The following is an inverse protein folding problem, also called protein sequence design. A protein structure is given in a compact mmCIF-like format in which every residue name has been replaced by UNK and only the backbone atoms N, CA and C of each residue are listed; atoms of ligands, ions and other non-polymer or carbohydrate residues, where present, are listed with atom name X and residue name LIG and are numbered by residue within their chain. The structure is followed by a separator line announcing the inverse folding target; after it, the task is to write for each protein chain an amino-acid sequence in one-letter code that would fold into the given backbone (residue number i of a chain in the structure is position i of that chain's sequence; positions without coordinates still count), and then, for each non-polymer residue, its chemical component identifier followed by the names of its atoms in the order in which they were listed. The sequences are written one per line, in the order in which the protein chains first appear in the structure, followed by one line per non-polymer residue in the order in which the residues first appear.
data_IF_675362531819
#
_entry.id   IF_675362531819
#
_cell.length_a   1.000
_cell.length_b   1.000
_cell.length_c   1.000
_cell.angle_alpha   90.00
_cell.angle_beta   90.00
_cell.angle_gamma   90.00
#
_symmetry.space_group_name_H-M   'P 1'
#
loop_
_entity.id
_entity.type
_entity.pdbx_description
1 polymer ?
#
# COMPACT_ATOMS: atom_id res chain seq x y z
N UNK A 1 -12.20 34.27 -56.28
CA UNK A 1 -12.25 33.24 -56.30
C UNK A 1 -10.78 32.80 -54.88
N UNK A 2 -11.33 32.39 -53.71
CA UNK A 2 -10.11 33.03 -52.99
C UNK A 2 -10.31 31.45 -52.21
N UNK A 3 -9.79 30.21 -52.07
CA UNK A 3 -10.07 28.50 -51.63
C UNK A 3 -9.59 28.39 -50.07
N UNK A 4 -10.25 29.18 -49.07
CA UNK A 4 -10.22 28.74 -47.87
C UNK A 4 -10.44 27.46 -47.54
N UNK A 5 -9.24 25.94 -47.80
CA UNK A 5 -9.52 25.03 -47.00
C UNK A 5 -9.59 24.90 -45.93
N UNK A 6 -10.77 24.75 -45.52
CA UNK A 6 -11.28 24.91 -43.82
C UNK A 6 -10.66 23.17 -43.62
N UNK A 7 -9.40 23.38 -42.58
CA UNK A 7 -8.86 22.13 -42.04
C UNK A 7 -9.81 21.55 -40.72
N UNK A 8 -11.14 21.43 -41.53
CA UNK A 8 -12.14 20.40 -40.63
C UNK A 8 -11.49 19.28 -40.31
N UNK A 9 -10.57 18.78 -39.54
CA UNK A 9 -10.37 17.10 -39.70
C UNK A 9 -8.85 16.28 -39.43
N UNK A 10 -8.88 16.63 -37.94
CA UNK A 10 -8.12 15.96 -37.55
C UNK A 10 -8.72 14.97 -36.65
N UNK A 11 -9.01 13.85 -37.24
CA UNK A 11 -9.09 12.61 -36.09
C UNK A 11 -8.75 12.34 -35.11
N UNK A 12 -9.26 12.85 -33.69
CA UNK A 12 -8.44 12.11 -32.54
C UNK A 12 -7.50 11.14 -32.72
N UNK A 13 -6.07 11.62 -32.32
CA UNK A 13 -5.00 11.13 -32.80
C UNK A 13 -5.24 9.98 -31.23
N UNK A 14 -6.10 10.52 -30.45
CA UNK A 14 -6.39 9.34 -29.58
C UNK A 14 -6.73 8.08 -30.10
N UNK A 15 -7.53 8.26 -30.72
CA UNK A 15 -8.82 6.84 -31.41
C UNK A 15 -8.28 6.05 -32.34
N UNK A 16 -7.04 6.34 -32.84
CA UNK A 16 -6.58 5.91 -34.07
C UNK A 16 -5.02 4.58 -33.36
N UNK A 17 -4.45 5.25 -32.33
CA UNK A 17 -4.24 4.31 -31.34
C UNK A 17 -4.73 2.76 -30.67
N UNK A 18 -5.57 2.92 -29.96
CA UNK A 18 -6.64 2.08 -29.65
C UNK A 18 -7.16 0.40 -30.69
N UNK A 19 -6.75 1.35 -32.15
CA UNK A 19 -7.54 -0.11 -32.97
C UNK A 19 -6.38 -1.12 -33.34
N UNK A 20 -4.92 -1.03 -32.81
CA UNK A 20 -4.12 -1.93 -33.48
C UNK A 20 -3.23 -2.49 -31.97
N UNK A 21 -3.84 -2.39 -30.85
CA UNK A 21 -3.72 -2.96 -29.51
C UNK A 21 -4.62 -4.40 -29.01
N UNK A 22 -3.80 -5.39 -29.03
CA UNK A 22 -4.38 -6.60 -29.24
C UNK A 22 -4.85 -6.28 -27.69
N UNK A 23 -6.20 -7.17 -27.35
CA UNK A 23 -6.57 -7.23 -25.94
C UNK A 23 -5.90 -7.91 -25.02
N UNK A 24 -5.31 -9.09 -25.47
CA UNK A 24 -4.18 -9.40 -24.38
C UNK A 24 -3.29 -8.43 -24.21
N UNK A 25 -2.95 -7.15 -25.00
CA UNK A 25 -1.69 -6.43 -23.87
C UNK A 25 -2.63 -5.26 -23.32
N UNK A 26 -3.96 -5.28 -24.01
CA UNK A 26 -4.70 -4.01 -22.92
C UNK A 26 -4.65 -4.58 -21.62
N UNK A 27 -5.28 -6.02 -21.39
CA UNK A 27 -5.11 -6.41 -19.81
C UNK A 27 -3.80 -6.76 -19.28
N UNK A 28 -2.79 -6.66 -19.97
CA UNK A 28 -1.36 -6.57 -19.61
C UNK A 28 -1.08 -4.77 -19.14
N UNK A 29 -1.65 -3.99 -19.98
CA UNK A 29 -1.49 -2.24 -19.10
C UNK A 29 -2.48 -2.37 -17.81
N UNK A 30 -3.24 -2.46 -18.11
CA UNK A 30 -4.57 -2.73 -16.96
C UNK A 30 -3.74 -3.15 -15.52
N UNK A 31 -3.54 -4.41 -15.86
CA UNK A 31 -2.42 -5.55 -14.79
C UNK A 31 -1.23 -4.48 -14.07
N UNK A 32 -0.64 -3.75 -15.18
CA UNK A 32 0.32 -2.78 -14.50
C UNK A 32 -0.16 -1.47 -14.09
N UNK A 33 -0.69 -1.43 -14.49
CA UNK A 33 -1.84 0.15 -14.05
C UNK A 33 -1.83 -0.29 -12.17
N UNK A 34 -2.91 -1.32 -11.93
CA UNK A 34 -2.86 -2.11 -10.81
C UNK A 34 -2.04 -2.05 -10.19
N UNK A 35 -1.04 -2.13 -10.44
CA UNK A 35 0.17 -3.10 -9.67
C UNK A 35 1.24 -1.86 -9.43
N UNK A 36 1.01 -0.81 -10.54
CA UNK A 36 2.15 0.22 -10.19
C UNK A 36 1.87 0.42 -8.42
N UNK A 37 2.94 1.04 -7.90
CA UNK A 37 3.11 1.44 -6.80
C UNK A 37 4.75 2.52 -6.71
N UNK A 38 4.39 3.78 -6.01
CA UNK A 38 5.63 4.55 -6.03
C UNK A 38 6.48 3.69 -4.79
N UNK A 39 7.83 3.57 -5.35
CA UNK A 39 8.96 3.31 -4.71
C UNK A 39 9.85 4.61 -4.36
N UNK A 40 10.33 4.34 -2.54
CA UNK A 40 10.82 4.97 -2.13
C UNK A 40 10.43 6.33 -2.13
N UNK A 41 11.11 7.66 -2.06
CA UNK A 41 10.51 8.95 -2.79
C UNK A 41 10.65 9.35 -4.17
N UNK A 42 10.78 7.98 -5.00
CA UNK A 42 10.83 8.34 -6.70
C UNK A 42 9.11 8.96 -7.36
N UNK A 43 8.95 10.29 -6.42
CA UNK A 43 7.67 10.99 -7.16
C UNK A 43 7.86 11.05 -8.68
N UNK A 44 8.73 11.64 -9.20
CA UNK A 44 8.49 12.14 -10.52
C UNK A 44 8.66 10.56 -11.68
N UNK A 45 9.34 9.63 -10.80
CA UNK A 45 9.28 8.23 -11.87
C UNK A 45 8.23 7.54 -12.13
N UNK A 46 7.11 7.63 -10.55
CA UNK A 46 6.38 6.97 -10.38
C UNK A 46 5.46 7.54 -11.68
N UNK A 47 5.10 8.79 -11.21
CA UNK A 47 4.38 10.15 -12.35
C UNK A 47 4.11 9.66 -13.59
N UNK A 48 5.33 9.74 -14.26
CA UNK A 48 5.98 9.70 -15.35
C UNK A 48 5.51 8.52 -16.15
N UNK A 49 5.89 6.74 -15.31
CA UNK A 49 5.24 5.59 -15.61
C UNK A 49 3.98 5.75 -15.54
N UNK A 50 3.10 6.23 -14.67
CA UNK A 50 1.64 6.62 -14.26
C UNK A 50 0.79 6.84 -15.79
N UNK A 51 1.77 8.32 -16.03
CA UNK A 51 0.99 8.86 -17.45
C UNK A 51 1.10 7.66 -18.51
N UNK A 52 2.49 7.11 -18.71
CA UNK A 52 3.05 6.34 -20.00
C UNK A 52 1.54 5.16 -20.10
N UNK A 53 1.23 4.67 -19.14
CA UNK A 53 0.52 3.26 -19.20
C UNK A 53 -0.88 4.11 -19.20
N UNK A 54 -1.36 4.74 -18.81
CA UNK A 54 -2.85 5.83 -18.77
C UNK A 54 -2.83 6.21 -20.17
N UNK A 55 -1.87 6.66 -21.04
CA UNK A 55 -1.79 6.94 -22.14
C UNK A 55 -1.74 5.86 -23.38
N UNK A 56 -2.01 4.12 -22.78
CA UNK A 56 -1.67 2.92 -23.82
C UNK A 56 -3.33 2.65 -23.86
N UNK A 57 -3.79 2.83 -22.39
CA UNK A 57 -4.89 2.26 -22.36
C UNK A 57 -6.20 3.17 -21.96
N UNK A 58 -6.36 4.19 -22.62
CA UNK A 58 -7.15 5.16 -21.89
C UNK A 58 -8.80 4.81 -22.03
N UNK A 59 -9.40 3.32 -22.66
CA UNK A 59 -10.38 2.48 -22.24
C UNK A 59 -10.51 2.22 -20.59
N UNK A 60 -9.32 1.54 -20.53
CA UNK A 60 -9.09 0.69 -19.13
C UNK A 60 -9.38 2.51 -17.96
N UNK A 61 -9.23 3.09 -18.26
CA UNK A 61 -9.35 4.25 -17.21
C UNK A 61 -9.89 5.63 -18.17
N UNK A 62 -11.18 5.48 -18.41
CA UNK A 62 -11.94 5.94 -19.34
C UNK A 62 -12.51 7.49 -18.00
N UNK A 63 -12.46 7.63 -17.37
CA UNK A 63 -12.90 8.62 -16.31
C UNK A 63 -11.94 9.09 -15.74
N UNK A 64 -12.09 11.00 -15.42
CA UNK A 64 -10.90 11.19 -14.62
C UNK A 64 -10.95 11.28 -13.15
N UNK A 65 -12.30 10.76 -12.69
CA UNK A 65 -12.75 10.19 -11.44
C UNK A 65 -11.46 9.00 -11.11
N UNK A 66 -11.70 7.70 -12.22
CA UNK A 66 -11.09 6.68 -12.06
C UNK A 66 -9.29 6.70 -12.02
N UNK A 67 -8.94 7.63 -12.98
CA UNK A 67 -7.66 8.04 -13.14
C UNK A 67 -7.24 8.46 -11.57
N UNK A 68 -7.64 9.26 -11.02
CA UNK A 68 -7.35 9.78 -10.05
C UNK A 68 -7.53 8.47 -8.55
N UNK A 69 -8.48 7.77 -8.80
CA UNK A 69 -8.53 6.48 -7.66
C UNK A 69 -6.80 6.09 -7.93
N UNK A 70 -6.72 5.40 -9.61
CA UNK A 70 -5.54 4.50 -9.81
C UNK A 70 -4.28 5.36 -9.35
N UNK A 71 -4.17 6.74 -9.44
CA UNK A 71 -3.06 7.46 -9.21
C UNK A 71 -2.73 7.60 -7.76
N UNK A 72 -4.02 7.37 -6.82
CA UNK A 72 -4.08 7.45 -5.26
C UNK A 72 -4.10 5.81 -4.77
N UNK A 73 -4.30 5.33 -5.60
CA UNK A 73 -4.38 3.86 -5.03
C UNK A 73 -2.91 3.35 -5.11
N UNK A 74 -1.78 3.73 -5.91
CA UNK A 74 -0.67 3.38 -5.98
C UNK A 74 0.46 4.18 -5.15
N UNK A 75 0.05 5.12 -4.40
CA UNK A 75 0.51 6.24 -3.30
C UNK A 75 0.87 5.18 -2.14
N UNK A 76 2.28 5.72 -1.34
CA UNK A 76 2.80 4.98 -0.04
C UNK A 76 1.57 5.73 0.33
N UNK A 77 1.24 4.99 1.97
CA UNK A 77 0.48 5.16 2.49
C UNK A 77 0.24 6.20 3.82
N UNK A 78 1.64 6.62 3.92
CA UNK A 78 2.01 7.71 4.46
C UNK A 78 1.13 9.42 4.00
N UNK A 79 1.55 9.57 2.13
CA UNK A 79 0.83 10.12 1.18
C UNK A 79 -0.62 10.40 0.99
N UNK A 80 -1.15 9.05 1.22
CA UNK A 80 -2.26 8.21 0.52
C UNK A 80 -3.60 9.21 1.67
N UNK A 81 -3.40 9.00 2.75
CA UNK A 81 -4.51 9.75 3.24
C UNK A 81 -4.52 10.90 3.41
N UNK A 82 -3.47 12.43 3.19
CA UNK A 82 -3.22 13.36 3.33
C UNK A 82 -3.84 13.56 1.86
N UNK A 83 -3.75 12.81 0.86
CA UNK A 83 -4.42 12.67 -1.05
C UNK A 83 -5.62 12.73 -0.77
N UNK A 84 -5.86 11.59 -0.42
CA UNK A 84 -7.72 11.57 0.09
C UNK A 84 -8.45 12.87 0.98
N UNK A 85 -7.84 12.69 1.82
CA UNK A 85 -8.70 14.18 2.72
C UNK A 85 -8.90 15.47 2.29
N UNK A 86 -7.74 15.79 1.32
CA UNK A 86 -7.55 16.93 -0.15
C UNK A 86 -9.02 16.68 -1.05
N UNK A 87 -9.56 15.92 -0.99
CA UNK A 87 -10.35 15.75 -2.42
C UNK A 87 -9.97 16.17 -3.62
N UNK A 88 -8.79 15.59 -3.64
CA UNK A 88 -8.85 16.49 -5.03
C UNK A 88 -9.76 16.24 -6.36
N UNK A 89 -9.62 17.30 -7.66
CA UNK A 89 -10.52 17.20 -8.33
C UNK A 89 -10.10 16.96 -9.89
N UNK A 90 -8.83 17.38 -9.91
CA UNK A 90 -8.09 17.19 -11.25
C UNK A 90 -6.89 16.40 -10.90
N UNK A 91 -6.35 15.15 -11.95
CA UNK A 91 -4.86 15.05 -11.85
C UNK A 91 -3.95 15.90 -11.07
N UNK A 92 -3.62 16.66 -12.11
CA UNK A 92 -2.35 17.44 -11.75
C UNK A 92 -2.55 18.10 -10.13
N UNK A 93 -4.07 18.09 -9.79
CA UNK A 93 -3.59 18.49 -8.05
C UNK A 93 -3.41 17.41 -7.26
N UNK A 94 -3.41 16.41 -7.57
CA UNK A 94 -2.62 15.03 -6.60
C UNK A 94 -1.24 15.01 -7.11
N UNK A 95 -0.91 14.65 -8.55
CA UNK A 95 0.15 15.14 -8.61
C UNK A 95 1.10 16.14 -8.03
N UNK A 96 0.70 17.02 -7.98
CA UNK A 96 1.15 18.59 -7.54
C UNK A 96 1.24 17.88 -5.70
N UNK A 97 0.16 17.67 -5.42
CA UNK A 97 0.20 17.59 -3.52
C UNK A 97 0.77 16.10 -3.16
N UNK A 98 0.32 15.12 -3.73
CA UNK A 98 2.10 13.98 -3.79
C UNK A 98 3.45 14.27 -3.81
N UNK A 99 3.39 15.07 -4.48
CA UNK A 99 5.12 15.19 -4.59
C UNK A 99 5.84 16.49 -3.50
N UNK A 100 4.52 17.20 -3.34
CA UNK A 100 5.07 18.44 -2.01
C UNK A 100 5.04 17.39 -1.01
N UNK A 101 4.28 16.75 -0.27
CA UNK A 101 4.43 15.66 0.46
C UNK A 101 5.21 14.88 0.28
N UNK A 102 5.73 14.04 -0.49
CA UNK A 102 6.97 13.45 -0.62
C UNK A 102 8.25 14.28 -0.28
N UNK A 103 7.96 15.24 -0.54
CA UNK A 103 9.32 16.22 -0.02
C UNK A 103 9.25 16.72 1.40
N UNK A 104 8.28 16.94 1.71
CA UNK A 104 8.08 16.89 3.06
C UNK A 104 8.31 15.75 4.07
N UNK A 105 8.02 14.52 3.45
CA UNK A 105 8.06 13.71 4.23
C UNK A 105 9.75 13.10 4.49
N UNK A 106 10.41 13.33 2.94
CA UNK A 106 12.25 13.32 3.31
C UNK A 106 12.66 13.63 4.00
N UNK A 107 12.19 15.47 3.96
CA UNK A 107 12.45 16.76 4.78
C UNK A 107 12.58 15.95 6.79
N UNK A 108 11.61 15.56 6.98
CA UNK A 108 11.40 15.06 7.96
C UNK A 108 11.96 13.53 8.46
N UNK A 109 12.53 12.89 7.76
CA UNK A 109 13.00 11.81 7.52
C UNK A 109 12.61 10.14 7.73
N UNK A 110 10.74 10.91 6.97
CA UNK A 110 9.93 9.53 7.52
C UNK A 110 9.37 8.93 6.01
N UNK A 111 10.25 9.23 4.88
CA UNK A 111 10.66 8.46 3.86
C UNK A 111 12.33 8.26 3.37
N UNK A 112 12.82 7.38 2.49
CA UNK A 112 13.72 6.79 2.73
C UNK A 112 13.78 7.66 1.05
N UNK A 113 14.82 8.25 0.68
CA UNK A 113 15.48 8.19 -1.12
C UNK A 113 16.19 6.62 -0.95
N UNK A 114 15.70 5.93 -1.90
CA UNK A 114 16.16 4.92 -2.23
C UNK A 114 17.66 5.30 -3.31
N UNK A 115 18.45 5.50 -2.61
CA UNK A 115 20.08 5.85 -3.45
C UNK A 115 20.42 4.72 -3.57
N UNK A 116 20.16 3.67 -4.99
CA UNK A 116 20.99 2.83 -5.84
C UNK A 116 21.97 2.25 -5.05
N UNK A 117 21.59 1.13 -3.77
CA UNK A 117 22.47 -0.06 -3.06
C UNK A 117 21.89 -0.65 -2.91
N UNK A 118 22.12 -2.15 -3.97
CA UNK A 118 21.38 -3.57 -3.23
C UNK A 118 21.38 -3.75 -1.85
N UNK A 119 20.28 -4.36 -1.10
CA UNK A 119 20.80 -5.39 0.10
C UNK A 119 19.03 -4.82 0.42
N UNK A 120 18.44 -6.68 -0.17
CA UNK A 120 18.55 -7.61 1.00
C UNK A 120 17.50 -7.49 2.30
N UNK A 121 15.82 -8.23 2.09
CA UNK A 121 15.04 -8.29 2.91
C UNK A 121 15.47 -8.77 4.14
N UNK A 122 15.22 -8.29 5.25
CA UNK A 122 15.14 -9.04 6.50
C UNK A 122 14.58 -8.24 7.01
N UNK A 123 13.09 -8.91 7.97
CA UNK A 123 12.37 -8.52 8.52
C UNK A 123 12.82 -9.09 10.22
N UNK A 124 13.24 -8.49 11.14
CA UNK A 124 13.29 -8.96 12.28
C UNK A 124 13.86 -7.74 13.51
N UNK A 125 13.04 -7.22 14.29
CA UNK A 125 13.24 -6.37 16.07
C UNK A 125 13.45 -7.76 16.68
N UNK A 126 14.73 -8.49 17.28
CA UNK A 126 14.23 -9.47 18.17
C UNK A 126 14.21 -8.56 19.54
N UNK A 127 13.08 -9.09 20.17
CA UNK A 127 13.05 -9.12 21.91
C UNK A 127 14.12 -9.00 22.80
N UNK A 128 14.55 -7.67 23.12
CA UNK A 128 15.24 -8.02 23.97
C UNK A 128 14.62 -8.47 25.42
N UNK A 129 15.77 -9.24 25.68
CA UNK A 129 15.62 -10.28 27.36
C UNK A 129 16.59 -9.42 28.06
N UNK A 130 15.42 -8.84 29.49
CA UNK A 130 16.41 -8.02 30.84
C UNK A 130 16.24 -9.17 31.63
N UNK A 131 17.24 -9.67 31.89
CA UNK A 131 17.41 -10.70 32.85
C UNK A 131 17.25 -9.66 34.62
N UNK A 132 16.24 -10.03 35.49
CA UNK A 132 16.26 -8.99 36.82
C UNK A 132 17.56 -10.05 37.77
N UNK A 133 18.20 -10.10 38.52
CA UNK A 133 19.16 -10.48 39.29
C UNK A 133 18.13 -9.99 40.91
N UNK A 134 17.44 -10.60 41.35
CA UNK A 134 17.11 -10.97 42.86
C UNK A 134 18.73 -11.03 43.64
N UNK A 135 18.40 -10.42 44.73
CA UNK A 135 19.16 -11.14 46.31
C UNK A 135 18.21 -11.20 46.94
N UNK A 136 18.04 -12.31 47.73
CA UNK A 136 17.05 -12.94 48.68
C UNK A 136 17.92 -12.34 50.20
N UNK A 137 16.87 -12.62 51.31
CA UNK A 137 17.05 -13.16 52.64
C UNK A 137 15.47 -14.03 53.26
N UNK A 138 15.72 -14.80 53.78
CA UNK A 138 14.76 -16.05 54.63
C UNK A 138 13.69 -15.56 55.29
N UNK A 139 12.68 -16.89 55.23
CA UNK A 139 12.85 -17.96 56.46
C UNK A 139 12.03 -19.50 56.09
N UNK A 140 12.55 -20.31 56.41
CA UNK A 140 11.70 -21.81 56.24
C UNK A 140 10.55 -21.97 56.51
N UNK A 141 10.01 -23.03 55.99
CA UNK A 141 10.03 -24.92 56.00
C UNK A 141 8.92 -25.41 55.28
N UNK A 142 9.18 -26.59 55.55
CA UNK A 142 8.64 -27.78 54.75
C UNK A 142 8.34 -28.66 53.11
N UNK A 143 8.72 -29.40 52.79
CA UNK A 143 8.79 -30.61 52.13
C UNK A 143 7.04 -30.52 51.47
N UNK A 144 6.84 -31.41 50.50
CA UNK A 144 7.54 -31.84 48.60
C UNK A 144 6.93 -32.03 47.77
N UNK A 145 8.42 -31.62 46.84
CA UNK A 145 7.79 -32.31 45.31
C UNK A 145 6.47 -33.02 44.42
N UNK A 146 6.02 -32.97 43.45
CA UNK A 146 6.55 -31.48 42.29
C UNK A 146 5.06 -31.48 41.06
N UNK A 147 5.08 -30.32 40.66
CA UNK A 147 4.02 -30.14 39.34
C UNK A 147 3.84 -28.75 38.81
N UNK A 148 4.20 -28.88 37.89
CA UNK A 148 4.39 -27.59 37.03
C UNK A 148 3.00 -26.90 36.49
N UNK A 149 2.79 -25.52 35.72
CA UNK A 149 2.02 -24.15 36.50
C UNK A 149 0.98 -23.95 35.60
N UNK A 150 0.23 -23.35 36.37
CA UNK A 150 -1.48 -23.20 36.34
C UNK A 150 -1.45 -21.78 35.61
N UNK A 151 -2.55 -21.63 34.56
CA UNK A 151 -3.01 -20.82 33.69
C UNK A 151 -4.06 -20.97 34.38
N UNK A 152 -4.50 -19.76 34.59
CA UNK A 152 -5.55 -19.04 35.22
C UNK A 152 -7.01 -19.98 34.38
N UNK A 153 -7.86 -20.64 35.19
CA UNK A 153 -9.49 -21.30 34.31
C UNK A 153 -10.46 -19.84 35.09
N UNK A 154 -11.07 -19.39 34.05
CA UNK A 154 -12.12 -18.05 34.05
C UNK A 154 -12.95 -19.28 33.45
N UNK A 155 -14.18 -19.81 34.47
CA UNK A 155 -15.26 -20.42 34.29
C UNK A 155 -16.33 -20.39 33.71
N UNK A 156 -16.11 -20.90 32.69
CA UNK A 156 -17.10 -20.80 31.45
C UNK A 156 -18.49 -21.32 31.84
N UNK A 157 -19.63 -20.64 31.76
CA UNK A 157 -21.37 -21.17 32.01
C UNK A 157 -21.91 -21.07 31.49
N UNK A 158 -21.76 -21.82 30.22
CA UNK A 158 -22.46 -22.24 29.10
C UNK A 158 -22.58 -23.64 28.46
N UNK A 159 -23.67 -23.74 27.85
CA UNK A 159 -24.11 -24.80 27.73
C UNK A 159 -23.21 -25.93 26.58
N UNK A 160 -22.28 -25.17 25.85
CA UNK A 160 -21.73 -25.42 24.42
C UNK A 160 -20.59 -26.48 24.69
N UNK A 161 -20.58 -27.66 24.71
CA UNK A 161 -19.39 -28.46 24.35
C UNK A 161 -18.47 -27.93 23.80
N UNK A 162 -16.89 -28.41 24.29
CA UNK A 162 -15.64 -27.97 23.83
C UNK A 162 -15.48 -28.88 22.49
N UNK A 163 -15.00 -27.95 21.40
CA UNK A 163 -14.73 -28.65 20.43
C UNK A 163 -13.27 -29.13 20.17
N UNK A 164 -13.18 -29.84 19.97
CA UNK A 164 -11.45 -31.01 19.79
C UNK A 164 -10.54 -30.68 19.35
N UNK A 165 -11.24 -29.78 18.11
CA UNK A 165 -10.32 -29.41 16.97
C UNK A 165 -9.99 -28.49 16.99
N UNK A 166 -10.32 -27.19 17.88
CA UNK A 166 -10.22 -25.68 17.67
C UNK A 166 -9.77 -24.92 19.53
N UNK A 167 -10.52 -26.36 20.42
CA UNK A 167 -10.24 -26.26 22.14
C UNK A 167 -11.00 -24.55 22.68
N UNK A 168 -12.14 -24.17 21.44
CA UNK A 168 -12.82 -23.49 22.14
C UNK A 168 -14.54 -24.08 22.12
N UNK A 169 -15.22 -22.93 22.99
CA UNK A 169 -16.79 -23.10 22.66
C UNK A 169 -17.21 -22.49 21.54
N UNK A 170 -18.35 -22.98 20.76
CA UNK A 170 -19.25 -22.39 19.77
C UNK A 170 -20.45 -22.68 20.31
N UNK A 171 -21.11 -20.96 20.10
CA UNK A 171 -23.05 -20.99 20.44
C UNK A 171 -23.28 -21.17 18.90
#
# INVERSE_FOLDING_TARGET
METTLDISGCPDQHRVRVELCPRNELKKVELELLNHVMVGAEQLVYTTRFHELAALAPDIVPTLEKRIEWYVGGLPSCIQGHVIAAHPTTLEMVVTLSATLTDMMVASSALKKETGTTKELEQHPAKKQKVVKNFATTTTTKEAVPTQPQLNHQTYSGMAPLCDKCKYHHQ
#
